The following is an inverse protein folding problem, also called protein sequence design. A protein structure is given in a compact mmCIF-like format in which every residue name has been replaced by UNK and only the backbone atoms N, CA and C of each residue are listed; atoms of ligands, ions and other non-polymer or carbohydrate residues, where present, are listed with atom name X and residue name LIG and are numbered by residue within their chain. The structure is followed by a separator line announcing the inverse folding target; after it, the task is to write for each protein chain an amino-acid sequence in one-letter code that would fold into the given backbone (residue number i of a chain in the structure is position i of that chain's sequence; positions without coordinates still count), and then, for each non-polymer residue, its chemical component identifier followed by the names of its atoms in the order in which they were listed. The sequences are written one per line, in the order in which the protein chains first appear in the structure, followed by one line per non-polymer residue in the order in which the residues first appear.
data_IF_693280688689
#
_entry.id   IF_693280688689
#
_cell.length_a   1.000
_cell.length_b   1.000
_cell.length_c   1.000
_cell.angle_alpha   90.00
_cell.angle_beta   90.00
_cell.angle_gamma   90.00
#
_symmetry.space_group_name_H-M   'P 1'
#
loop_
_entity.id
_entity.type
_entity.pdbx_description
1 polymer ?
#
# COMPACT_ATOMS: atom_id res chain seq x y z
N UNK A 1 -16.04 113.50 -17.42
CA UNK A 1 -17.58 113.40 -16.62
C UNK A 1 -17.86 112.19 -16.82
N UNK A 2 -18.29 111.76 -15.97
CA UNK A 2 -18.85 110.09 -16.20
C UNK A 2 -20.49 110.93 -16.34
N UNK A 3 -21.12 109.91 -17.32
CA UNK A 3 -22.82 111.11 -17.57
C UNK A 3 -23.57 110.18 -16.73
N UNK A 4 -24.57 110.72 -16.10
CA UNK A 4 -25.80 110.44 -15.44
C UNK A 4 -26.08 108.89 -15.90
N UNK A 5 -26.23 108.99 -17.08
CA UNK A 5 -26.72 107.47 -17.75
C UNK A 5 -25.86 106.40 -17.70
N UNK A 6 -24.65 106.25 -17.55
CA UNK A 6 -23.74 105.56 -17.07
C UNK A 6 -24.00 105.28 -15.54
N UNK A 7 -24.08 106.46 -14.45
CA UNK A 7 -24.33 105.58 -12.85
C UNK A 7 -25.60 105.11 -12.58
N UNK A 8 -26.39 105.28 -13.51
CA UNK A 8 -27.98 104.81 -13.64
C UNK A 8 -27.74 103.10 -13.78
N UNK A 9 -27.18 103.08 -15.17
CA UNK A 9 -26.70 101.67 -15.40
C UNK A 9 -25.55 100.67 -14.10
N UNK A 10 -24.55 101.22 -13.95
CA UNK A 10 -23.67 100.74 -12.84
C UNK A 10 -24.88 100.57 -12.00
N UNK A 11 -25.53 101.26 -11.08
CA UNK A 11 -26.84 100.72 -10.10
C UNK A 11 -27.30 99.86 -10.49
N UNK A 12 -27.98 99.61 -11.71
CA UNK A 12 -29.05 98.65 -12.27
C UNK A 12 -28.30 97.19 -12.28
N UNK A 13 -27.09 97.61 -12.55
CA UNK A 13 -25.73 96.01 -12.79
C UNK A 13 -26.08 95.58 -11.59
N UNK A 14 -25.57 96.27 -10.65
CA UNK A 14 -25.16 95.75 -9.06
C UNK A 14 -26.68 95.82 -8.21
N UNK A 15 -27.99 96.34 -8.90
CA UNK A 15 -29.06 95.45 -8.13
C UNK A 15 -29.08 94.35 -8.94
N UNK A 16 -29.26 94.31 -10.42
CA UNK A 16 -29.19 92.70 -10.58
C UNK A 16 -28.38 91.59 -10.38
N UNK A 17 -27.43 91.88 -9.80
CA UNK A 17 -26.63 91.15 -9.40
C UNK A 17 -26.83 90.29 -7.60
N UNK A 18 -26.96 91.40 -6.90
CA UNK A 18 -27.40 91.61 -5.98
C UNK A 18 -29.23 90.27 -5.64
N UNK A 19 -29.92 90.75 -7.02
CA UNK A 19 -31.21 90.21 -7.04
C UNK A 19 -30.60 88.80 -7.46
N UNK A 20 -30.02 88.53 -8.32
CA UNK A 20 -29.05 87.53 -8.97
C UNK A 20 -28.94 86.35 -7.50
N UNK A 21 -28.16 86.98 -6.76
CA UNK A 21 -28.16 86.79 -5.23
C UNK A 21 -28.98 85.85 -4.80
N UNK A 22 -30.15 86.90 -4.44
CA UNK A 22 -30.79 86.71 -3.53
C UNK A 22 -32.29 85.73 -4.18
N UNK A 23 -31.93 85.05 -5.33
CA UNK A 23 -32.37 83.72 -6.32
C UNK A 23 -31.54 82.81 -5.94
N UNK A 24 -31.79 82.14 -4.59
CA UNK A 24 -31.31 81.07 -4.14
C UNK A 24 -31.19 79.56 -5.57
N UNK A 25 -29.96 79.52 -6.03
CA UNK A 25 -30.28 78.24 -7.04
C UNK A 25 -30.05 77.20 -6.89
N UNK A 26 -31.45 77.12 -5.61
CA UNK A 26 -32.05 75.98 -4.73
C UNK A 26 -33.25 75.78 -5.62
N UNK A 27 -33.95 75.75 -6.95
CA UNK A 27 -35.04 74.57 -6.94
C UNK A 27 -34.94 73.64 -6.32
N UNK A 28 -35.42 73.44 -4.86
CA UNK A 28 -35.29 72.48 -4.42
C UNK A 28 -36.27 71.89 -5.45
N UNK A 29 -35.67 70.74 -5.75
CA UNK A 29 -36.64 69.54 -6.78
C UNK A 29 -37.34 69.03 -5.56
N UNK A 30 -38.96 69.54 -5.84
CA UNK A 30 -39.68 68.94 -4.81
C UNK A 30 -39.87 67.71 -3.99
N UNK A 31 -40.45 67.56 -2.90
CA UNK A 31 -39.96 66.13 -2.48
C UNK A 31 -40.96 65.04 -3.65
N UNK A 32 -42.57 65.50 -4.51
CA UNK A 32 -42.70 64.65 -5.10
C UNK A 32 -41.62 64.29 -6.52
N UNK A 33 -41.03 65.92 -7.16
CA UNK A 33 -39.98 65.50 -8.14
C UNK A 33 -38.81 64.64 -7.69
N UNK A 34 -38.25 64.10 -6.54
CA UNK A 34 -37.03 63.56 -5.98
C UNK A 34 -37.69 62.26 -5.72
N UNK A 35 -39.13 62.08 -5.28
CA UNK A 35 -39.88 60.12 -5.17
C UNK A 35 -40.06 59.85 -6.58
N UNK A 36 -40.36 61.05 -7.35
CA UNK A 36 -40.38 60.41 -9.09
C UNK A 36 -39.21 59.98 -10.07
N UNK A 37 -38.08 60.79 -9.59
CA UNK A 37 -36.94 60.47 -10.04
C UNK A 37 -35.85 58.90 -9.50
N UNK A 38 -36.81 58.86 -7.99
CA UNK A 38 -36.19 57.58 -7.36
C UNK A 38 -36.88 56.25 -7.98
N UNK A 39 -38.26 56.42 -8.16
CA UNK A 39 -39.34 55.43 -8.71
C UNK A 39 -38.76 55.25 -10.24
N UNK A 40 -38.63 56.11 -10.92
CA UNK A 40 -37.99 55.76 -12.05
C UNK A 40 -36.82 54.89 -12.15
N UNK A 41 -35.29 55.43 -11.07
CA UNK A 41 -34.40 54.81 -11.27
C UNK A 41 -34.24 53.23 -10.74
N UNK A 42 -34.92 53.28 -9.15
CA UNK A 42 -35.46 51.96 -8.90
C UNK A 42 -36.17 50.98 -10.38
N UNK A 43 -37.17 51.29 -10.83
CA UNK A 43 -37.36 50.57 -12.13
C UNK A 43 -36.53 50.27 -13.60
N UNK A 44 -35.30 51.68 -13.37
CA UNK A 44 -34.65 50.89 -14.37
C UNK A 44 -33.35 50.22 -14.03
N UNK A 45 -33.43 50.04 -12.83
CA UNK A 45 -32.21 49.45 -11.82
C UNK A 45 -32.80 47.97 -12.02
N UNK A 46 -34.38 47.86 -11.44
CA UNK A 46 -34.87 46.27 -11.65
C UNK A 46 -34.98 45.95 -13.02
N UNK A 47 -35.18 46.43 -14.06
CA UNK A 47 -35.07 46.09 -15.82
C UNK A 47 -33.96 45.68 -15.90
N UNK A 48 -32.82 46.12 -15.46
CA UNK A 48 -31.93 45.86 -15.72
C UNK A 48 -30.91 44.37 -14.79
N UNK A 49 -31.21 43.98 -13.69
CA UNK A 49 -31.13 43.66 -12.98
C UNK A 49 -31.86 42.48 -13.11
N UNK A 50 -33.18 42.32 -13.98
CA UNK A 50 -34.11 41.26 -14.57
C UNK A 50 -32.96 40.79 -16.11
N UNK A 51 -32.82 41.88 -16.37
CA UNK A 51 -32.18 41.17 -18.04
C UNK A 51 -30.81 40.57 -17.57
N UNK A 52 -30.06 41.16 -16.62
CA UNK A 52 -28.89 40.59 -16.00
C UNK A 52 -28.73 39.11 -15.55
N UNK A 53 -30.04 38.92 -14.83
CA UNK A 53 -30.43 37.81 -14.37
C UNK A 53 -30.19 36.20 -15.49
N UNK A 54 -30.95 36.73 -16.25
CA UNK A 54 -31.35 35.92 -17.89
C UNK A 54 -29.30 35.47 -17.68
N UNK A 55 -28.30 35.84 -18.25
CA UNK A 55 -27.39 36.05 -18.34
C UNK A 55 -26.38 35.37 -17.13
N UNK A 56 -26.48 35.55 -16.12
CA UNK A 56 -25.95 34.94 -14.87
C UNK A 56 -26.52 33.53 -14.68
N UNK A 57 -27.77 33.42 -15.02
CA UNK A 57 -28.48 32.21 -15.28
C UNK A 57 -28.18 31.14 -16.36
N UNK A 58 -27.60 32.01 -17.36
CA UNK A 58 -27.20 30.54 -18.29
C UNK A 58 -25.25 30.96 -18.04
N UNK A 59 -24.68 31.40 -17.76
CA UNK A 59 -23.51 31.70 -17.14
C UNK A 59 -23.69 30.17 -16.19
N UNK A 60 -24.04 30.59 -15.22
CA UNK A 60 -24.48 29.55 -13.83
C UNK A 60 -24.81 27.73 -14.59
N UNK A 61 -25.46 27.78 -15.29
CA UNK A 61 -25.90 26.75 -15.89
C UNK A 61 -24.37 25.97 -16.49
N UNK A 62 -24.01 26.50 -17.58
CA UNK A 62 -22.88 26.32 -18.46
C UNK A 62 -21.66 26.05 -17.44
N UNK A 63 -21.65 26.68 -16.38
CA UNK A 63 -20.35 26.47 -15.29
C UNK A 63 -20.77 25.20 -14.25
N UNK A 64 -21.53 24.77 -13.87
CA UNK A 64 -22.84 23.37 -13.67
C UNK A 64 -21.98 22.48 -14.74
N UNK A 65 -22.35 22.51 -15.98
CA UNK A 65 -22.39 21.52 -16.93
C UNK A 65 -20.46 20.89 -17.10
N UNK A 66 -19.42 22.65 -17.12
CA UNK A 66 -18.12 22.25 -17.49
C UNK A 66 -18.04 21.44 -16.14
N UNK A 67 -18.24 21.54 -14.99
CA UNK A 67 -17.92 20.97 -13.44
C UNK A 67 -18.39 19.75 -13.80
N UNK A 68 -19.62 19.41 -13.88
CA UNK A 68 -20.03 18.08 -14.31
C UNK A 68 -19.39 17.10 -15.35
N UNK A 69 -19.08 17.78 -16.26
CA UNK A 69 -18.45 17.13 -17.11
C UNK A 69 -16.16 16.82 -17.02
N UNK A 70 -16.33 17.79 -16.21
CA UNK A 70 -14.73 17.59 -15.62
C UNK A 70 -14.93 16.60 -14.18
N UNK A 71 -16.49 16.66 -13.53
CA UNK A 71 -16.10 15.58 -12.04
C UNK A 71 -16.15 14.44 -13.14
N UNK A 72 -17.10 14.15 -13.81
CA UNK A 72 -17.66 13.12 -14.49
C UNK A 72 -15.85 12.07 -15.31
N UNK A 73 -15.58 12.97 -16.38
CA UNK A 73 -13.99 12.38 -16.92
C UNK A 73 -13.19 12.17 -15.44
N UNK A 74 -13.00 12.79 -14.41
CA UNK A 74 -12.60 12.64 -13.84
C UNK A 74 -12.65 11.41 -13.09
N UNK A 75 -13.66 11.03 -12.59
CA UNK A 75 -14.79 10.02 -11.69
C UNK A 75 -14.49 8.73 -12.92
N UNK A 76 -14.80 8.59 -14.18
CA UNK A 76 -14.33 7.59 -14.91
C UNK A 76 -12.59 7.34 -14.68
N UNK A 77 -11.89 7.83 -14.88
CA UNK A 77 -10.29 8.18 -14.41
C UNK A 77 -10.05 7.10 -13.53
N UNK A 78 -10.40 7.52 -11.91
CA UNK A 78 -10.50 7.06 -11.29
C UNK A 78 -10.94 5.68 -10.70
N UNK A 79 -12.31 5.55 -11.34
CA UNK A 79 -12.95 4.27 -11.23
C UNK A 79 -12.64 3.54 -12.38
N UNK A 80 -11.94 4.04 -12.90
CA UNK A 80 -11.18 2.74 -14.40
C UNK A 80 -9.70 2.35 -13.31
N UNK A 81 -9.08 3.45 -12.60
CA UNK A 81 -7.83 2.84 -12.10
C UNK A 81 -8.01 2.17 -10.86
N UNK A 82 -8.99 2.04 -10.04
CA UNK A 82 -9.68 1.47 -8.82
C UNK A 82 -10.04 -0.14 -9.33
N UNK A 83 -11.01 0.01 -10.59
CA UNK A 83 -11.38 -1.35 -10.81
C UNK A 83 -10.48 -2.06 -11.47
N UNK A 84 -8.74 -1.14 -12.07
CA UNK A 84 -7.70 -2.07 -12.19
C UNK A 84 -7.02 -2.61 -10.75
N UNK A 85 -7.19 -1.49 -10.00
CA UNK A 85 -6.14 -2.00 -8.73
C UNK A 85 -7.56 -3.35 -7.88
N UNK A 86 -8.83 -2.82 -8.22
CA UNK A 86 -9.44 -4.12 -7.50
C UNK A 86 -9.45 -5.49 -7.91
N UNK A 87 -8.81 -5.60 -9.39
CA UNK A 87 -8.87 -6.71 -10.04
C UNK A 87 -7.52 -7.57 -10.03
N UNK A 88 -6.31 -6.14 -9.66
CA UNK A 88 -5.07 -7.08 -9.02
C UNK A 88 -5.05 -7.43 -7.84
N UNK A 89 -5.49 -7.00 -7.15
CA UNK A 89 -6.04 -7.20 -5.23
C UNK A 89 -6.55 -8.36 -5.59
N UNK A 90 -8.13 -8.58 -6.42
CA UNK A 90 -8.52 -9.55 -6.23
C UNK A 90 -7.44 -10.97 -6.83
N UNK A 91 -6.96 -10.76 -8.16
CA UNK A 91 -6.48 -12.18 -8.45
C UNK A 91 -5.31 -12.05 -7.41
N UNK A 92 -4.51 -11.42 -6.95
CA UNK A 92 -3.35 -11.72 -5.43
C UNK A 92 -4.44 -12.64 -4.49
N UNK A 93 -5.27 -12.19 -4.16
CA UNK A 93 -5.92 -13.01 -3.21
C UNK A 93 -6.99 -14.11 -3.52
N UNK A 94 -6.82 -14.30 -5.12
CA UNK A 94 -7.96 -15.84 -5.00
C UNK A 94 -6.60 -16.47 -5.42
N UNK A 95 -5.42 -15.99 -5.66
CA UNK A 95 -3.76 -16.93 -5.99
C UNK A 95 -3.80 -17.39 -4.24
N UNK A 96 -3.56 -16.26 -3.55
CA UNK A 96 -3.20 -16.74 -1.95
C UNK A 96 -4.34 -17.43 -1.42
N UNK A 97 -5.65 -18.00 -1.92
CA UNK A 97 -6.84 -18.87 -1.60
C UNK A 97 -6.70 -19.95 -2.19
N UNK A 98 -5.99 -20.02 -3.55
CA UNK A 98 -5.74 -21.31 -3.91
C UNK A 98 -4.53 -21.82 -3.18
N UNK A 99 -3.69 -21.37 -3.46
CA UNK A 99 -2.35 -22.03 -2.60
C UNK A 99 -2.63 -22.00 -1.14
N UNK A 100 -3.41 -21.53 -0.21
CA UNK A 100 -3.39 -21.83 1.33
C UNK A 100 -4.80 -23.54 0.98
N UNK A 101 -5.76 -23.60 -0.07
CA UNK A 101 -6.62 -24.84 -0.10
C UNK A 101 -5.53 -25.81 -0.64
N UNK A 102 -4.42 -25.73 -1.72
CA UNK A 102 -3.98 -26.19 -1.50
C UNK A 102 -3.07 -27.01 -0.29
N UNK A 103 -2.50 -26.12 0.17
CA UNK A 103 -1.67 -26.15 1.23
C UNK A 103 -2.71 -27.40 2.70
N UNK A 104 -3.86 -26.81 2.59
CA UNK A 104 -4.74 -27.28 3.83
C UNK A 104 -5.17 -28.98 2.99
N UNK A 105 -5.28 -28.87 1.48
CA UNK A 105 -5.44 -30.20 1.14
C UNK A 105 -3.76 -31.55 1.25
N UNK A 106 -2.81 -30.75 0.90
CA UNK A 106 -1.62 -31.64 1.04
C UNK A 106 -1.48 -31.70 2.55
N UNK A 107 -2.01 -30.93 3.70
CA UNK A 107 -1.97 -31.27 4.89
C UNK A 107 -2.64 -32.51 5.31
N UNK A 108 -4.09 -32.25 4.92
CA UNK A 108 -5.15 -33.46 5.23
C UNK A 108 -4.37 -34.59 4.49
N UNK A 109 -4.04 -34.70 3.49
CA UNK A 109 -3.32 -36.13 2.70
C UNK A 109 -2.08 -36.53 3.65
N UNK A 110 -1.49 -35.55 3.79
CA UNK A 110 -0.02 -35.74 4.74
C UNK A 110 -0.67 -36.48 5.64
N UNK A 111 -1.30 -36.32 7.06
CA UNK A 111 -1.96 -36.36 7.68
C UNK A 111 -2.98 -37.83 7.80
N UNK A 112 -3.55 -38.04 6.54
CA UNK A 112 -3.79 -39.51 6.24
C UNK A 112 -3.32 -40.78 6.14
N UNK A 113 -2.08 -40.01 5.69
CA UNK A 113 -0.84 -41.03 4.95
C UNK A 113 0.29 -40.58 6.66
N UNK A 114 0.07 -40.18 7.22
CA UNK A 114 1.26 -40.57 8.58
C UNK A 114 0.10 -41.57 9.26
N UNK A 115 -1.22 -41.14 9.63
CA UNK A 115 -2.49 -42.31 10.36
C UNK A 115 -2.20 -43.68 9.40
N UNK A 116 -1.75 -44.09 8.44
CA UNK A 116 -1.79 -45.30 7.48
C UNK A 116 -0.45 -45.30 8.10
N UNK A 117 0.35 -45.34 7.98
CA UNK A 117 1.68 -45.56 8.52
C UNK A 117 2.19 -45.66 9.76
N UNK A 118 1.78 -44.98 10.43
CA UNK A 118 1.33 -45.32 11.96
C UNK A 118 0.61 -46.42 12.05
N UNK A 119 -0.40 -46.53 11.79
CA UNK A 119 -1.42 -47.93 11.83
C UNK A 119 -0.88 -49.21 11.59
N UNK A 120 0.29 -49.16 10.34
CA UNK A 120 0.76 -49.87 9.85
C UNK A 120 2.57 -50.49 11.05
N UNK A 121 2.79 -49.23 10.79
CA UNK A 121 4.03 -49.75 12.18
C UNK A 121 3.41 -50.29 13.55
N UNK A 122 2.07 -49.84 13.73
CA UNK A 122 1.65 -50.35 15.10
C UNK A 122 1.00 -51.71 14.93
N UNK A 123 0.63 -52.20 13.45
CA UNK A 123 0.13 -53.72 13.06
C UNK A 123 1.83 -54.62 13.27
N UNK A 124 2.84 -53.91 12.47
CA UNK A 124 4.27 -54.72 12.44
C UNK A 124 4.42 -54.86 13.90
N UNK A 125 4.42 -53.70 14.90
CA UNK A 125 5.15 -54.08 15.97
C UNK A 125 4.22 -55.31 17.19
N UNK A 126 3.01 -55.14 16.75
CA UNK A 126 2.25 -55.89 17.53
C UNK A 126 2.65 -57.24 17.00
N UNK A 127 2.69 -57.52 15.77
CA UNK A 127 3.19 -58.95 15.06
C UNK A 127 4.61 -59.41 15.91
N UNK A 128 5.55 -58.47 15.86
CA UNK A 128 6.65 -58.90 16.44
C UNK A 128 6.81 -59.29 18.06
N UNK A 129 5.86 -58.15 18.38
CA UNK A 129 5.66 -58.90 19.77
C UNK A 129 4.73 -59.95 20.39
N UNK A 130 3.98 -60.42 19.19
CA UNK A 130 3.56 -61.53 19.53
C UNK A 130 3.82 -62.73 19.18
N UNK A 131 4.78 -62.50 17.90
CA UNK A 131 5.74 -63.58 17.52
C UNK A 131 6.84 -63.84 18.61
N UNK A 132 7.42 -62.57 19.26
CA UNK A 132 8.17 -62.84 20.18
C UNK A 132 7.93 -63.39 21.48
N UNK A 133 7.09 -63.07 22.07
CA UNK A 133 6.14 -64.02 23.03
C UNK A 133 5.78 -65.39 22.53
N UNK A 134 5.83 -65.43 21.68
CA UNK A 134 5.37 -67.14 21.37
C UNK A 134 6.82 -68.11 21.17
N UNK A 135 7.80 -67.31 20.56
CA UNK A 135 9.26 -68.16 20.75
C UNK A 135 9.64 -67.65 21.95
N UNK A 136 9.34 -67.14 22.63
CA UNK A 136 9.09 -67.22 24.65
C UNK A 136 9.01 -68.36 25.26
N UNK A 137 7.64 -68.27 24.86
CA UNK A 137 6.92 -69.10 25.23
C UNK A 137 7.29 -70.94 24.88
N UNK A 138 7.87 -70.99 23.53
CA UNK A 138 7.86 -71.79 22.82
C UNK A 138 9.78 -72.57 23.47
N UNK A 139 10.72 -71.32 23.67
CA UNK A 139 11.78 -71.43 24.32
C UNK A 139 11.53 -72.05 25.91
N UNK A 140 10.73 -71.27 26.00
CA UNK A 140 10.49 -72.25 27.72
C UNK A 140 9.94 -73.36 27.48
N UNK A 141 9.18 -73.92 26.97
CA UNK A 141 9.15 -75.01 26.94
C UNK A 141 10.16 -75.81 26.59
N UNK A 142 10.44 -75.81 25.41
CA UNK A 142 11.77 -76.48 24.87
C UNK A 142 12.63 -76.52 26.35
N UNK A 143 13.31 -75.72 26.57
CA UNK A 143 14.20 -75.31 28.37
C UNK A 143 13.70 -76.44 29.38
N UNK A 144 12.41 -76.68 29.79
CA UNK A 144 11.37 -77.39 30.81
C UNK A 144 12.11 -78.55 29.96
N UNK A 145 11.69 -79.30 28.73
CA UNK A 145 11.80 -80.40 28.60
C UNK A 145 13.05 -81.20 28.36
N UNK A 146 13.94 -80.43 28.12
CA UNK A 146 15.19 -80.28 27.79
C UNK A 146 16.02 -80.43 29.57
N UNK A 147 15.19 -79.79 30.73
CA UNK A 147 16.15 -79.66 32.28
C UNK A 147 15.21 -81.11 32.42
N UNK A 148 13.55 -81.48 31.91
CA UNK A 148 13.14 -82.67 32.20
C UNK A 148 14.05 -84.24 31.92
N UNK A 149 14.33 -83.83 30.72
CA UNK A 149 15.17 -85.07 30.61
C UNK A 149 16.76 -85.64 30.53
N UNK A 150 17.29 -83.86 31.34
CA UNK A 150 19.06 -83.99 31.64
C UNK A 150 18.38 -84.69 33.39
N UNK A 151 17.34 -84.49 33.93
CA UNK A 151 17.59 -85.05 35.22
C UNK A 151 16.95 -86.75 34.78
N UNK A 152 16.12 -86.90 34.21
CA UNK A 152 15.99 -88.46 33.86
C UNK A 152 17.44 -89.34 33.64
N UNK A 153 18.57 -88.28 33.31
CA UNK A 153 19.63 -88.96 32.66
C UNK A 153 20.50 -89.11 34.14
N UNK A 154 20.58 -88.17 34.61
CA UNK A 154 21.35 -88.05 36.28
C UNK A 154 20.99 -88.64 36.93
N UNK A 155 19.82 -89.71 36.85
CA UNK A 155 19.60 -91.21 37.54
C UNK A 155 20.34 -92.59 36.60
N UNK A 156 21.07 -91.84 35.90
CA UNK A 156 21.89 -93.13 35.00
C UNK A 156 23.39 -92.61 35.30
N UNK A 157 23.79 -92.09 35.25
CA UNK A 157 25.32 -91.19 35.40
C UNK A 157 25.56 -91.73 36.66
N UNK A 158 25.44 -92.37 37.95
CA UNK A 158 25.95 -92.25 39.51
C UNK A 158 26.79 -93.60 39.44
N UNK A 159 27.84 -94.00 38.29
CA UNK A 159 28.76 -95.25 38.36
C UNK A 159 30.11 -95.39 37.63
N UNK A 160 30.82 -95.10 38.05
CA UNK A 160 32.42 -95.27 37.76
C UNK A 160 33.34 -93.76 36.97
N UNK A 161 34.20 -93.86 38.30
CA UNK A 161 35.61 -92.89 38.14
C UNK A 161 37.35 -93.40 37.98
N UNK A 162 38.16 -92.85 37.84
CA UNK A 162 38.97 -91.86 36.66
C UNK A 162 39.76 -92.42 36.47
N UNK A 163 40.93 -92.27 35.47
CA UNK A 163 42.38 -92.86 35.19
C UNK A 163 43.17 -91.38 34.69
N UNK A 164 44.08 -90.47 34.85
CA UNK A 164 45.08 -89.96 34.36
C UNK A 164 45.65 -90.01 33.26
N UNK A 165 46.20 -88.34 32.78
CA UNK A 165 47.63 -87.81 33.12
C UNK A 165 47.67 -86.23 32.22
N UNK A 166 48.48 -85.34 33.20
CA UNK A 166 49.62 -84.59 33.03
C UNK A 166 49.38 -83.54 31.90
N UNK A 167 49.82 -82.21 31.38
CA UNK A 167 50.58 -81.80 32.31
C UNK A 167 50.30 -80.42 32.23
N UNK A 168 50.97 -79.47 32.91
CA UNK A 168 51.14 -78.29 32.81
C UNK A 168 51.86 -77.19 32.03
N UNK A 169 51.74 -75.94 31.32
CA UNK A 169 52.26 -74.67 30.83
C UNK A 169 52.15 -73.45 31.61
N UNK A 170 53.21 -72.95 32.00
CA UNK A 170 53.16 -71.52 32.32
C UNK A 170 52.93 -70.38 31.37
N UNK A 171 52.40 -69.24 32.14
CA UNK A 171 51.99 -68.02 31.19
C UNK A 171 52.95 -67.39 31.20
N UNK A 172 53.50 -66.72 30.20
CA UNK A 172 54.58 -65.82 29.84
C UNK A 172 53.99 -65.00 28.81
N UNK A 173 54.33 -63.73 28.69
CA UNK A 173 53.16 -62.69 28.20
C UNK A 173 54.80 -62.01 27.04
N UNK A 174 54.48 -61.49 26.02
CA UNK A 174 54.88 -60.92 25.12
C UNK A 174 55.66 -61.44 23.82
N UNK A 175 55.20 -60.68 22.47
CA UNK A 175 55.91 -60.69 21.29
C UNK A 175 55.39 -61.70 20.44
N UNK A 176 54.28 -61.30 19.71
CA UNK A 176 53.26 -61.58 18.83
C UNK A 176 54.32 -60.73 17.13
N UNK A 177 55.39 -61.76 17.16
CA UNK A 177 55.48 -60.98 15.80
C UNK A 177 56.99 -61.82 15.08
N UNK A 178 56.77 -62.05 13.83
CA UNK A 178 57.20 -62.55 12.79
C UNK A 178 56.70 -63.97 12.11
N UNK A 179 56.52 -64.24 11.59
CA UNK A 179 56.84 -64.62 9.78
C UNK A 179 56.87 -66.19 9.29
N UNK A 180 56.37 -66.78 8.40
CA UNK A 180 55.91 -66.23 7.16
C UNK A 180 56.11 -67.36 5.85
N UNK A 181 55.70 -67.44 5.15
CA UNK A 181 56.01 -68.48 4.04
C UNK A 181 54.74 -68.17 3.22
N UNK A 182 55.09 -67.35 2.20
CA UNK A 182 54.63 -67.26 0.99
C UNK A 182 54.48 -68.39 0.10
N UNK A 183 53.17 -68.53 -0.59
CA UNK A 183 52.98 -68.88 -1.82
C UNK A 183 52.57 -68.45 -3.04
N UNK A 184 53.25 -68.56 -3.98
CA UNK A 184 53.11 -67.18 -5.60
C UNK A 184 52.52 -67.38 -5.87
N UNK A 185 51.22 -66.39 -6.33
CA UNK A 185 50.67 -66.27 -7.47
C UNK A 185 50.65 -65.07 -8.56
N UNK A 186 50.85 -65.74 -9.74
CA UNK A 186 51.41 -64.44 -10.68
C UNK A 186 50.32 -63.46 -11.57
N UNK A 187 50.78 -62.22 -11.46
CA UNK A 187 49.33 -61.75 -11.53
C UNK A 187 49.86 -61.50 -13.29
N UNK A 188 48.43 -61.58 -14.21
CA UNK A 188 48.42 -60.87 -15.29
C UNK A 188 47.53 -59.62 -15.86
N UNK A 189 47.85 -59.18 -16.54
CA UNK A 189 47.81 -57.68 -16.92
C UNK A 189 45.75 -57.19 -17.59
N UNK A 190 45.56 -56.07 -17.43
CA UNK A 190 44.49 -55.34 -17.79
C UNK A 190 43.90 -55.20 -19.50
N UNK A 191 43.12 -55.11 -19.56
CA UNK A 191 42.99 -54.09 -20.99
C UNK A 191 43.06 -52.36 -20.48
N UNK A 192 43.43 -51.49 -21.17
CA UNK A 192 43.33 -50.26 -20.77
C UNK A 192 42.08 -49.48 -21.37
N UNK A 193 42.36 -47.74 -21.55
CA UNK A 193 41.16 -47.06 -21.11
C UNK A 193 40.69 -45.78 -22.31
N UNK A 194 39.62 -45.38 -21.90
CA UNK A 194 39.40 -43.87 -22.75
C UNK A 194 37.90 -43.49 -21.76
N UNK A 195 37.99 -42.33 -22.19
CA UNK A 195 38.09 -41.43 -21.36
C UNK A 195 37.24 -40.36 -20.91
N UNK A 196 37.58 -39.26 -19.67
CA UNK A 196 36.97 -38.09 -18.62
C UNK A 196 37.15 -37.06 -19.94
N UNK A 197 35.81 -36.69 -20.47
CA UNK A 197 35.68 -35.18 -20.74
C UNK A 197 34.50 -34.81 -20.13
N UNK A 198 34.34 -33.44 -19.72
CA UNK A 198 33.03 -33.09 -19.31
C UNK A 198 32.14 -32.40 -19.59
N UNK A 199 30.56 -32.43 -18.91
CA UNK A 199 30.21 -31.16 -19.17
C UNK A 199 29.41 -31.36 -17.62
N UNK A 200 29.47 -29.64 -17.13
CA UNK A 200 29.20 -29.44 -15.77
C UNK A 200 27.56 -29.46 -15.69
N UNK A 201 26.98 -30.28 -14.20
CA UNK A 201 25.55 -29.68 -13.82
C UNK A 201 26.42 -29.04 -12.18
N UNK A 202 26.34 -28.06 -11.73
CA UNK A 202 26.57 -27.61 -10.71
C UNK A 202 25.73 -28.12 -9.74
N UNK A 203 25.95 -28.33 -8.50
CA UNK A 203 25.60 -28.73 -7.41
C UNK A 203 24.78 -27.93 -6.78
N UNK A 204 23.67 -27.53 -6.44
CA UNK A 204 22.95 -26.12 -5.92
C UNK A 204 24.07 -26.01 -3.88
N UNK A 205 24.31 -24.53 -4.51
CA UNK A 205 24.94 -24.31 -3.16
C UNK A 205 23.88 -24.42 -1.99
N UNK A 206 23.68 -24.45 -0.96
CA UNK A 206 22.92 -24.34 0.31
C UNK A 206 23.53 -22.75 1.09
N UNK A 207 22.85 -21.62 0.14
CA UNK A 207 23.25 -20.59 0.73
C UNK A 207 22.50 -20.34 2.00
N UNK A 208 22.63 -20.26 3.02
CA UNK A 208 21.68 -19.55 4.09
C UNK A 208 21.70 -18.26 4.19
N UNK A 209 20.64 -17.88 3.39
CA UNK A 209 19.67 -16.54 3.65
C UNK A 209 18.88 -15.75 4.73
N UNK A 210 18.88 -14.91 6.04
CA UNK A 210 18.07 -14.91 6.74
C UNK A 210 16.47 -15.00 6.20
N UNK A 211 15.57 -15.37 7.55
CA UNK A 211 14.46 -15.27 7.69
C UNK A 211 13.94 -13.60 7.06
N UNK A 212 13.28 -13.11 5.89
CA UNK A 212 12.48 -12.31 5.84
C UNK A 212 11.07 -11.83 7.00
N UNK A 213 11.73 -11.05 8.07
CA UNK A 213 10.60 -10.72 9.50
C UNK A 213 9.60 -9.53 8.16
N UNK A 214 8.36 -10.06 8.75
CA UNK A 214 7.07 -9.37 8.68
C UNK A 214 7.65 -7.77 8.09
N UNK A 215 7.26 -6.69 7.33
CA UNK A 215 7.20 -5.68 6.86
C UNK A 215 5.98 -4.47 7.98
N UNK A 216 6.63 -4.31 9.15
CA UNK A 216 6.14 -3.79 10.12
C UNK A 216 7.74 -2.88 10.31
N UNK A 217 8.27 -1.96 9.95
CA UNK A 217 9.12 -0.66 10.56
C UNK A 217 8.83 -0.12 11.73
N UNK A 218 9.42 -0.80 12.98
CA UNK A 218 9.10 -0.15 14.48
C UNK A 218 9.83 0.97 14.33
N UNK A 219 9.04 2.23 14.91
CA UNK A 219 9.02 3.49 14.54
C UNK A 219 10.38 4.32 15.83
N UNK A 220 11.17 3.37 16.28
CA UNK A 220 12.03 3.36 16.93
C UNK A 220 13.90 3.36 16.29
N UNK A 221 14.04 3.01 15.08
CA UNK A 221 14.97 2.48 14.79
C UNK A 221 15.64 3.14 13.12
N UNK A 222 14.99 4.90 13.03
CA UNK A 222 15.39 5.89 12.40
C UNK A 222 16.29 6.26 13.07
N UNK A 223 17.78 5.65 12.84
CA UNK A 223 18.96 6.65 13.31
C UNK A 223 19.22 7.20 12.07
N UNK A 224 19.45 8.62 11.78
CA UNK A 224 20.32 9.34 11.12
C UNK A 224 19.16 10.18 10.01
N UNK A 225 18.01 11.09 10.34
CA UNK A 225 17.64 11.97 10.02
C UNK A 225 18.41 12.97 9.24
N UNK A 226 20.00 13.20 9.19
CA UNK A 226 20.34 14.56 9.39
C UNK A 226 21.63 13.97 8.28
N UNK A 227 21.11 13.74 7.43
CA UNK A 227 22.05 13.52 5.42
C UNK A 227 21.49 14.23 4.61
N UNK A 228 20.11 14.01 4.55
CA UNK A 228 19.03 14.38 3.69
C UNK A 228 19.60 15.61 2.99
N UNK A 229 20.42 16.68 3.92
CA UNK A 229 20.75 17.97 3.51
C UNK A 229 21.57 18.55 2.80
N UNK A 230 22.45 17.73 2.02
CA UNK A 230 23.75 17.84 1.23
C UNK A 230 23.58 17.56 -0.17
N UNK A 231 22.29 17.07 -0.44
CA UNK A 231 22.17 16.94 -2.27
C UNK A 231 22.08 18.08 -2.91
N UNK A 232 22.97 18.59 -3.49
CA UNK A 232 22.02 19.76 -4.11
C UNK A 232 21.57 19.71 -5.52
N UNK A 233 20.15 20.26 -5.67
CA UNK A 233 19.56 19.87 -6.83
C UNK A 233 20.50 20.30 -7.76
N UNK A 234 20.39 19.61 -8.69
CA UNK A 234 20.82 20.25 -10.26
C UNK A 234 20.08 20.50 -11.36
N UNK A 235 19.98 21.54 -12.01
CA UNK A 235 19.16 21.70 -12.90
C UNK A 235 19.37 21.79 -14.68
N UNK A 236 18.15 20.73 -14.24
CA UNK A 236 19.03 20.12 -16.10
C UNK A 236 17.76 21.19 -17.01
N UNK A 237 18.93 21.84 -17.81
CA UNK A 237 18.44 22.31 -19.28
C UNK A 237 18.16 21.93 -20.23
N UNK A 238 17.18 22.67 -20.90
CA UNK A 238 15.97 22.24 -21.96
C UNK A 238 16.55 21.19 -23.33
N UNK A 239 18.21 21.50 -23.81
CA UNK A 239 18.75 20.58 -23.72
C UNK A 239 19.39 19.44 -23.81
N UNK A 240 18.81 18.75 -22.17
CA UNK A 240 19.59 17.92 -21.84
C UNK A 240 18.70 17.03 -21.51
N UNK A 241 17.70 17.33 -21.43
CA UNK A 241 15.53 16.73 -21.65
C UNK A 241 16.03 16.13 -22.71
N UNK A 242 16.33 16.36 -23.75
CA UNK A 242 16.14 16.16 -25.36
C UNK A 242 16.72 14.54 -25.57
N UNK A 243 17.90 14.06 -24.51
CA UNK A 243 18.28 13.21 -24.62
C UNK A 243 18.26 11.81 -24.14
N UNK A 244 16.36 12.08 -23.31
CA UNK A 244 16.21 11.25 -22.42
C UNK A 244 15.47 10.15 -22.98
N UNK A 245 15.32 8.55 -23.49
CA UNK A 245 15.05 7.96 -24.39
C UNK A 245 13.88 6.97 -23.58
N UNK A 246 12.42 7.56 -23.25
CA UNK A 246 11.05 6.84 -22.98
C UNK A 246 11.05 6.08 -23.24
N UNK A 247 11.23 4.70 -22.80
CA UNK A 247 11.04 3.24 -23.25
C UNK A 247 9.64 2.81 -23.01
N UNK A 248 9.05 2.89 -23.67
CA UNK A 248 7.20 2.77 -23.46
C UNK A 248 6.66 3.23 -25.03
N UNK A 249 7.14 2.86 -26.32
CA UNK A 249 6.05 2.81 -27.41
C UNK A 249 6.51 1.90 -28.60
N UNK A 250 5.83 1.43 -28.01
CA UNK A 250 5.49 0.08 -29.69
C UNK A 250 3.99 -0.06 -30.25
N UNK A 251 4.94 1.03 -32.00
CA UNK A 251 4.20 1.07 -32.93
C UNK A 251 5.01 1.22 -34.02
N UNK A 252 5.14 0.52 -34.40
CA UNK A 252 5.75 0.56 -36.09
C UNK A 252 4.80 1.19 -36.94
N UNK A 253 5.66 2.10 -37.72
CA UNK A 253 5.17 2.27 -39.43
C UNK A 253 6.04 3.94 -39.48
N UNK A 254 6.57 3.62 -40.82
CA UNK A 254 7.65 4.45 -41.70
C UNK A 254 6.75 5.14 -42.58
N UNK A 255 7.05 6.35 -42.57
CA UNK A 255 7.07 6.64 -44.41
C UNK A 255 7.23 8.55 -44.35
N UNK A 256 8.59 9.16 -44.01
CA UNK A 256 8.93 10.54 -45.23
C UNK A 256 8.11 11.62 -45.29
N UNK A 257 8.77 12.48 -45.34
CA UNK A 257 8.14 13.86 -44.87
C UNK A 257 7.42 14.75 -45.80
N UNK A 258 6.84 15.50 -45.80
CA UNK A 258 6.64 16.77 -46.51
C UNK A 258 6.40 18.39 -45.86
N UNK A 259 7.04 19.13 -46.22
CA UNK A 259 7.10 20.85 -46.00
C UNK A 259 6.59 21.39 -44.96
N UNK A 260 7.65 22.11 -44.56
CA UNK A 260 7.64 23.22 -43.38
C UNK A 260 6.92 24.58 -44.40
N UNK A 261 5.46 24.77 -44.03
CA UNK A 261 5.30 26.58 -44.83
C UNK A 261 5.33 27.21 -43.29
N UNK A 262 5.91 28.24 -43.40
CA UNK A 262 5.75 29.69 -42.43
C UNK A 262 4.39 30.26 -41.97
N UNK A 263 4.02 30.14 -40.91
CA UNK A 263 3.33 31.17 -41.03
C UNK A 263 3.33 32.24 -39.11
N UNK A 264 3.91 33.21 -39.70
CA UNK A 264 4.10 33.98 -39.24
C UNK A 264 4.12 34.52 -37.46
N UNK A 265 4.98 34.73 -36.48
CA UNK A 265 5.17 34.97 -35.27
C UNK A 265 4.44 36.30 -35.31
N UNK A 266 3.64 37.07 -34.32
CA UNK A 266 3.38 37.89 -34.12
C UNK A 266 3.45 38.23 -32.70
N UNK A 267 4.42 39.24 -31.98
CA UNK A 267 4.75 39.46 -31.19
C UNK A 267 3.61 40.70 -30.09
N UNK A 268 3.21 39.78 -28.91
CA UNK A 268 2.47 41.11 -28.01
C UNK A 268 3.63 41.25 -26.59
N UNK A 269 3.42 42.52 -26.43
CA UNK A 269 4.52 42.61 -25.55
C UNK A 269 3.50 42.68 -24.63
N UNK A 270 3.77 42.38 -23.20
CA UNK A 270 2.71 43.24 -22.30
C UNK A 270 1.40 43.03 -21.89
N UNK A 271 0.93 41.84 -21.84
CA UNK A 271 -0.49 41.67 -21.19
C UNK A 271 0.04 40.95 -19.68
N UNK A 272 0.06 41.45 -18.50
CA UNK A 272 0.05 40.73 -17.37
C UNK A 272 -1.21 39.76 -17.03
N UNK A 273 -0.82 38.78 -17.26
CA UNK A 273 -1.99 37.78 -17.43
C UNK A 273 -2.10 37.48 -15.74
N UNK A 274 -3.03 38.09 -14.96
CA UNK A 274 -3.39 37.64 -13.92
C UNK A 274 -4.35 35.63 -14.52
N UNK A 275 -3.33 34.91 -13.67
CA UNK A 275 -4.10 33.53 -13.40
C UNK A 275 -5.83 34.31 -12.72
N UNK A 276 -6.65 33.63 -13.16
CA UNK A 276 -7.70 33.76 -12.57
C UNK A 276 -8.09 31.97 -11.35
N UNK A 277 -6.42 31.37 -11.35
CA UNK A 277 -7.00 30.35 -10.70
C UNK A 277 -7.12 30.81 -9.28
N UNK A 278 -6.66 32.18 -8.81
CA UNK A 278 -6.49 32.25 -7.49
C UNK A 278 -7.88 32.30 -6.21
N UNK A 279 -8.86 32.43 -7.69
CA UNK A 279 -10.27 32.21 -7.21
C UNK A 279 -10.61 30.43 -6.40
N UNK A 280 -9.72 29.41 -7.30
CA UNK A 280 -10.29 28.48 -6.39
C UNK A 280 -9.25 27.88 -5.06
N UNK A 281 -8.36 29.03 -4.72
CA UNK A 281 -8.12 28.64 -3.00
C UNK A 281 -8.60 29.29 -1.80
N UNK A 282 -9.85 29.66 -2.44
CA UNK A 282 -11.19 30.49 -1.34
C UNK A 282 -12.52 29.18 -0.88
N UNK A 283 -12.80 27.96 -1.61
CA UNK A 283 -13.41 27.52 -1.16
C UNK A 283 -13.08 26.34 -0.17
N UNK A 284 -12.20 26.29 0.43
CA UNK A 284 -11.28 25.56 1.32
C UNK A 284 -10.27 25.77 2.33
N UNK A 285 -10.87 27.06 2.97
CA UNK A 285 -10.33 27.57 4.00
C UNK A 285 -10.96 27.54 5.47
N UNK A 286 -11.82 26.35 5.24
CA UNK A 286 -12.66 25.93 6.24
C UNK A 286 -11.86 25.84 7.42
N UNK A 287 -11.43 26.98 8.62
CA UNK A 287 -10.56 26.53 9.29
C UNK A 287 -11.07 25.49 10.41
N UNK A 288 -10.25 24.55 10.37
CA UNK A 288 -10.53 23.42 11.49
C UNK A 288 -10.47 23.52 12.55
N UNK A 289 -10.52 24.90 13.16
CA UNK A 289 -11.19 24.86 14.55
C UNK A 289 -12.77 25.28 14.26
N UNK A 290 -13.07 25.85 13.07
CA UNK A 290 -14.53 25.95 12.81
C UNK A 290 -15.63 24.82 12.57
N UNK A 291 -15.00 23.60 11.44
CA UNK A 291 -15.21 22.08 11.68
C UNK A 291 -15.19 21.51 12.91
N UNK A 292 -14.67 21.72 14.03
CA UNK A 292 -14.45 20.83 15.30
C UNK A 292 -15.76 21.09 15.63
N UNK A 293 -15.83 23.16 15.75
CA UNK A 293 -17.22 23.24 16.51
C UNK A 293 -18.53 22.75 16.13
N UNK A 294 -18.85 22.79 14.84
CA UNK A 294 -19.87 22.47 13.97
C UNK A 294 -20.10 20.82 14.26
N UNK A 295 -19.10 19.86 14.45
CA UNK A 295 -19.44 19.06 15.00
C UNK A 295 -19.74 19.07 16.19
N UNK A 296 -19.42 19.39 17.14
CA UNK A 296 -20.31 19.56 18.30
C UNK A 296 -21.32 19.96 18.47
N UNK A 297 -21.95 20.78 17.67
CA UNK A 297 -23.10 21.40 17.70
C UNK A 297 -24.31 20.39 17.17
N UNK A 298 -23.61 20.12 15.89
CA UNK A 298 -24.26 18.82 15.66
C UNK A 298 -24.50 17.64 16.39
N UNK A 299 -23.71 17.17 17.15
CA UNK A 299 -23.55 16.10 18.11
C UNK A 299 -24.58 16.26 19.40
N UNK A 300 -24.82 17.69 19.63
CA UNK A 300 -25.85 18.62 20.95
C UNK A 300 -26.85 18.14 20.32
N UNK A 301 -27.15 18.48 19.40
CA UNK A 301 -28.43 18.46 18.63
C UNK A 301 -28.99 16.78 18.32
N UNK A 302 -28.05 16.46 18.85
CA UNK A 302 -28.45 14.76 18.95
C UNK A 302 -28.35 14.04 17.52
N UNK A 303 -28.02 14.46 16.38
CA UNK A 303 -27.34 13.76 15.22
C UNK A 303 -26.42 12.80 15.46
N UNK A 304 -26.53 11.57 14.50
CA UNK A 304 -25.84 10.57 14.82
C UNK A 304 -24.26 11.11 14.23
N UNK A 305 -23.06 10.13 14.66
CA UNK A 305 -22.12 10.36 13.90
C UNK A 305 -21.34 9.68 12.74
N UNK A 306 -22.56 8.95 12.36
CA UNK A 306 -22.32 8.76 10.71
C UNK A 306 -22.91 9.80 9.88
N UNK A 307 -23.59 10.41 10.75
CA UNK A 307 -24.74 11.75 9.37
C UNK A 307 -24.01 12.31 9.56
N UNK A 308 -22.75 13.26 11.08
CA UNK A 308 -22.12 14.27 11.20
C UNK A 308 -20.79 14.16 10.15
N UNK A 309 -20.92 12.60 10.25
CA UNK A 309 -19.67 12.46 9.40
C UNK A 309 -19.73 12.53 7.83
N UNK A 310 -21.12 12.43 7.20
CA UNK A 310 -21.77 12.38 5.70
C UNK A 310 -21.85 13.78 5.47
N UNK A 311 -21.97 14.31 6.72
CA UNK A 311 -22.67 15.72 5.90
C UNK A 311 -21.45 16.94 5.99
N UNK A 312 -20.25 16.71 7.07
CA UNK A 312 -19.05 17.26 6.73
C UNK A 312 -17.85 16.30 5.84
N UNK A 313 -18.07 15.56 5.54
CA UNK A 313 -17.44 14.95 4.71
C UNK A 313 -15.98 14.46 5.48
N UNK A 314 -16.23 14.28 6.66
CA UNK A 314 -15.19 13.54 7.65
C UNK A 314 -15.09 12.07 8.02
N UNK A 315 -14.02 11.86 8.57
CA UNK A 315 -13.71 10.38 9.07
C UNK A 315 -14.76 10.02 10.05
N UNK A 316 -15.51 8.88 10.51
CA UNK A 316 -16.15 8.44 11.54
C UNK A 316 -15.45 8.37 12.58
N UNK A 317 -13.92 8.13 13.08
CA UNK A 317 -13.18 8.29 13.74
C UNK A 317 -12.50 9.42 14.29
N UNK A 318 -12.71 10.69 13.22
CA UNK A 318 -12.27 11.88 13.47
C UNK A 318 -13.32 12.47 14.54
N UNK A 319 -14.94 12.37 13.96
CA UNK A 319 -15.78 12.65 14.80
C UNK A 319 -16.06 12.37 16.15
N UNK A 320 -15.93 11.38 16.05
CA UNK A 320 -15.37 10.45 17.45
C UNK A 320 -14.56 11.07 18.03
N UNK A 321 -13.49 11.52 17.70
CA UNK A 321 -12.58 12.00 18.30
C UNK A 321 -12.36 13.37 19.09
N UNK A 322 -13.17 14.00 18.28
CA UNK A 322 -13.30 15.71 18.70
C UNK A 322 -14.49 15.59 19.60
N UNK A 323 -15.50 14.87 19.35
CA UNK A 323 -16.65 14.58 20.64
C UNK A 323 -16.12 14.47 21.80
N UNK A 324 -15.06 13.24 21.80
CA UNK A 324 -14.95 12.35 23.20
C UNK A 324 -13.84 13.57 23.90
N UNK A 325 -12.54 14.47 22.81
CA UNK A 325 -12.11 15.40 24.12
C UNK A 325 -13.02 16.56 24.39
N UNK A 326 -14.32 16.92 23.43
CA UNK A 326 -14.81 18.00 24.16
C UNK A 326 -15.62 17.87 25.31
N UNK A 327 -16.44 16.17 25.51
CA UNK A 327 -16.67 15.55 26.58
C UNK A 327 -15.70 15.46 27.91
N UNK A 328 -14.79 15.29 27.48
CA UNK A 328 -13.40 15.53 28.89
C UNK A 328 -13.05 16.54 28.82
N UNK A 329 -13.03 17.41 28.55
CA UNK A 329 -13.04 19.12 28.68
C UNK A 329 -14.16 19.48 29.49
N UNK A 330 -15.00 19.34 29.15
CA UNK A 330 -16.43 19.64 29.87
C UNK A 330 -16.43 18.96 31.49
N UNK A 331 -15.98 17.78 31.49
CA UNK A 331 -16.19 17.42 33.00
C UNK A 331 -14.62 17.43 33.97
N UNK A 332 -13.87 18.41 33.72
CA UNK A 332 -12.59 19.06 33.90
C UNK A 332 -12.92 20.65 34.58
N UNK A 333 -14.41 21.42 34.65
CA UNK A 333 -14.80 22.45 35.09
C UNK A 333 -15.63 21.83 36.19
#
# INVERSE_FOLDING_TARGET
MISITEIVLIVAGFAAIILGYLLPATREIDEGEKSLMEREIRELVRREVEDQKETIENMVDDSVDISLDRTERAMERISNEKLSAIGEYSDTVINDIHKNHDEVMFMYDMLNDKHKNLTSVVSEVAKKTDEAKQAVLDAEATAREAAEKAESLKSIQEVVTPDRHLRAILLDEDKDTLSGIQIPYKEKSAPPPVPKAEKQVAAPKIDKKPSVESGYIDKGNIKDLNELGSIPAQFISRTQAAGLHVIGNTGTEQSEPKDIVSAKVVSISEGKTTNPDRNMRELTAIDPASQNKQIIEMHKAGKSNMVIARELGLGIGEVKLVIDLSNKHRKVK
#
